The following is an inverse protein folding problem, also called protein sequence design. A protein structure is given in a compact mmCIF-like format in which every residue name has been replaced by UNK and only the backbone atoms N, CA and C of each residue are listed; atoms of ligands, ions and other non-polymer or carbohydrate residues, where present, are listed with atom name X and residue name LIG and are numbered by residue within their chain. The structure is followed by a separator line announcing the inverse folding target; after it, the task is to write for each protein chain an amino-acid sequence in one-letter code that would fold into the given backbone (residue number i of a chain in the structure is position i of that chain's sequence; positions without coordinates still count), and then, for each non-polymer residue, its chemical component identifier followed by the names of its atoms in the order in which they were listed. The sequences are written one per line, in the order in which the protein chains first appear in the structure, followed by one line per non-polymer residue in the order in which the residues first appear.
data_IF_082546363279
#
_entry.id   IF_082546363279
#
_cell.length_a   1.000
_cell.length_b   1.000
_cell.length_c   1.000
_cell.angle_alpha   90.00
_cell.angle_beta   90.00
_cell.angle_gamma   90.00
#
_symmetry.space_group_name_H-M   'P 1'
#
loop_
_entity.id
_entity.type
_entity.pdbx_description
1 polymer ?
#
# COMPACT_ATOMS: atom_id res chain seq x y z
N UNK A 1 -11.57 5.45 9.21
CA UNK A 1 -10.79 4.23 9.50
C UNK A 1 -9.78 4.70 10.49
N UNK A 2 -9.02 5.65 9.94
CA UNK A 2 -7.37 6.03 11.01
C UNK A 2 -7.78 6.35 12.14
N UNK A 3 -8.81 7.05 12.50
CA UNK A 3 -9.24 7.30 14.11
C UNK A 3 -9.53 6.20 14.85
N UNK A 4 -9.87 5.07 14.24
CA UNK A 4 -10.30 3.76 14.91
C UNK A 4 -8.86 3.06 15.04
N UNK A 5 -7.87 3.45 14.41
CA UNK A 5 -6.84 2.39 14.50
C UNK A 5 -5.72 2.91 15.50
N UNK A 6 -5.89 4.66 15.88
CA UNK A 6 -5.19 5.04 16.92
C UNK A 6 -5.90 4.79 18.32
N UNK A 7 -6.99 4.80 18.10
CA UNK A 7 -8.04 4.47 19.23
C UNK A 7 -7.14 2.62 19.75
N UNK A 8 -7.27 2.12 19.37
CA UNK A 8 -6.70 0.43 18.94
C UNK A 8 -5.31 0.69 19.72
N UNK A 9 -4.07 1.55 18.98
CA UNK A 9 -3.02 1.66 19.22
C UNK A 9 -2.99 2.12 20.95
N UNK A 10 -3.68 3.10 21.14
CA UNK A 10 -3.68 3.33 22.39
C UNK A 10 -4.09 2.63 23.50
N UNK A 11 -5.69 1.76 23.28
CA UNK A 11 -6.10 0.79 23.83
C UNK A 11 -4.89 0.01 24.56
N UNK A 12 -4.54 -0.40 23.32
CA UNK A 12 -3.65 -1.47 23.64
C UNK A 12 -1.83 -1.76 23.78
N UNK A 13 -1.40 -0.02 23.70
CA UNK A 13 -0.35 0.50 24.57
C UNK A 13 0.74 -0.08 23.45
N UNK A 14 0.31 0.41 22.36
CA UNK A 14 1.69 0.15 21.09
C UNK A 14 1.00 0.26 19.63
N UNK A 15 2.52 1.11 18.80
CA UNK A 15 1.75 1.26 17.42
C UNK A 15 2.23 -0.19 16.55
N UNK A 16 2.82 -1.45 16.94
CA UNK A 16 3.54 -2.31 15.98
C UNK A 16 1.93 -2.61 14.92
N UNK A 17 1.72 -1.71 14.26
CA UNK A 17 0.81 -2.10 13.30
C UNK A 17 0.85 -1.84 12.05
N UNK A 18 0.23 -2.80 11.15
CA UNK A 18 0.33 -2.82 10.13
C UNK A 18 -1.02 -2.73 9.27
N UNK A 19 -1.26 -1.54 7.96
CA UNK A 19 -2.76 -1.89 7.71
C UNK A 19 -2.26 -2.60 5.75
N UNK A 20 -2.93 -3.41 6.04
CA UNK A 20 -2.95 -4.52 4.47
C UNK A 20 -4.15 -4.42 3.93
N UNK A 21 -4.75 -4.24 2.61
CA UNK A 21 -5.80 -4.66 1.73
C UNK A 21 -5.77 -3.84 1.19
N UNK A 22 -7.02 -3.91 -0.22
CA UNK A 22 -7.58 -3.19 -1.15
C UNK A 22 -8.07 -1.73 -0.42
N UNK A 23 -7.97 -0.73 -0.63
CA UNK A 23 -8.28 0.69 0.10
C UNK A 23 -9.63 1.43 -0.97
N UNK A 24 -9.17 0.90 -2.23
CA UNK A 24 -10.10 1.75 -3.20
C UNK A 24 -9.53 2.62 -3.56
N UNK A 25 -7.99 3.04 -3.13
CA UNK A 25 -7.83 4.66 -3.52
C UNK A 25 -6.63 4.15 -4.13
N UNK A 26 -5.27 5.06 -4.54
CA UNK A 26 -4.63 4.91 -5.03
C UNK A 26 -3.55 5.57 -3.91
N UNK A 27 -1.82 5.01 -3.94
CA UNK A 27 -1.05 5.64 -2.94
C UNK A 27 -1.61 7.45 -2.65
N UNK A 28 -1.36 8.07 -3.65
CA UNK A 28 -1.34 9.49 -3.51
C UNK A 28 -2.72 9.79 -3.22
N UNK A 29 -3.78 9.29 -3.60
CA UNK A 29 -5.41 9.68 -3.00
C UNK A 29 -5.24 10.30 -1.80
N UNK A 30 -6.05 11.53 -1.50
CA UNK A 30 -6.33 12.08 -0.53
C UNK A 30 -6.09 11.74 1.09
N UNK A 31 -7.36 10.35 1.06
CA UNK A 31 -7.15 9.33 1.96
C UNK A 31 -6.20 8.90 2.42
N UNK A 32 -5.34 8.55 1.52
CA UNK A 32 -3.63 7.80 1.93
C UNK A 32 -3.25 8.72 2.34
N UNK A 33 -2.43 10.12 1.89
CA UNK A 33 -1.98 11.38 1.75
C UNK A 33 -2.32 12.03 2.86
N UNK A 34 -3.31 12.48 3.11
CA UNK A 34 -4.00 13.36 4.38
C UNK A 34 -3.34 12.83 5.59
N UNK A 35 -2.84 14.03 6.37
CA UNK A 35 -2.78 14.01 7.75
C UNK A 35 -4.07 13.55 8.51
N UNK A 36 -5.08 13.81 8.26
CA UNK A 36 -6.79 13.26 8.49
C UNK A 36 -7.44 12.27 8.22
N UNK A 37 -6.00 11.58 7.11
CA UNK A 37 -6.39 10.24 6.88
C UNK A 37 -5.62 9.45 7.47
N UNK A 38 -4.87 8.22 6.41
CA UNK A 38 -3.77 7.58 6.74
C UNK A 38 -2.43 7.91 7.08
N UNK A 39 -2.43 9.12 6.03
CA UNK A 39 -0.90 10.09 6.50
C UNK A 39 0.20 9.26 6.02
N UNK A 40 -0.06 8.14 5.36
CA UNK A 40 0.71 7.52 4.17
C UNK A 40 2.10 8.65 3.59
N UNK A 41 3.23 7.84 4.02
CA UNK A 41 4.10 9.24 3.71
C UNK A 41 5.17 8.01 2.53
N UNK A 42 5.82 8.33 1.61
CA UNK A 42 6.60 7.79 0.52
C UNK A 42 8.22 7.11 1.56
N UNK A 43 8.38 8.00 2.44
CA UNK A 43 9.98 7.39 2.22
C UNK A 43 9.67 6.75 3.79
N UNK A 44 10.79 5.74 3.97
CA UNK A 44 11.44 5.67 6.17
C UNK A 44 12.10 6.83 6.39
N UNK A 45 12.77 7.78 6.00
CA UNK A 45 13.42 9.08 6.22
C UNK A 45 11.93 9.92 6.84
N UNK A 46 11.37 10.16 6.39
CA UNK A 46 9.96 10.99 6.86
C UNK A 46 9.27 9.85 8.16
N UNK A 47 8.92 8.69 7.61
CA UNK A 47 8.19 7.78 8.77
C UNK A 47 8.63 7.81 9.63
N UNK A 48 10.03 7.23 10.10
CA UNK A 48 10.56 7.36 11.40
C UNK A 48 10.43 8.76 12.13
N UNK A 49 10.47 10.13 11.50
CA UNK A 49 10.14 11.27 12.32
C UNK A 49 8.36 10.55 13.01
N UNK A 50 8.43 9.71 12.99
CA UNK A 50 6.83 8.80 13.84
C UNK A 50 5.54 9.38 13.14
N UNK A 51 5.45 11.28 13.67
CA UNK A 51 4.57 12.04 13.41
C UNK A 51 4.65 13.49 13.15
N UNK A 52 3.35 14.20 12.73
CA UNK A 52 3.68 16.00 12.53
C UNK A 52 2.84 16.51 13.22
N UNK A 53 2.88 17.81 13.48
CA UNK A 53 2.23 18.76 14.69
C UNK A 53 2.02 19.53 13.40
N UNK A 54 0.22 19.75 13.04
CA UNK A 54 -0.34 20.47 12.17
C UNK A 54 -1.79 21.17 13.12
N UNK A 55 -1.85 22.28 12.95
CA UNK A 55 -3.33 23.40 13.41
C UNK A 55 -2.85 22.72 15.41
N UNK A 56 -1.92 22.74 16.15
CA UNK A 56 -2.04 21.96 17.24
C UNK A 56 -1.90 20.41 17.44
N UNK A 57 -2.36 19.84 16.72
CA UNK A 57 -2.70 18.73 16.32
C UNK A 57 -1.38 17.24 16.16
N UNK A 58 -1.00 16.37 16.85
CA UNK A 58 -0.24 14.94 16.42
C UNK A 58 -0.83 14.33 15.42
N UNK A 59 -0.87 13.77 14.59
CA UNK A 59 -0.75 13.20 13.14
C UNK A 59 0.35 12.13 12.95
N UNK A 60 0.07 10.66 13.45
CA UNK A 60 1.45 9.83 13.54
C UNK A 60 1.02 9.39 12.08
N UNK A 61 2.35 9.28 11.38
CA UNK A 61 2.24 8.64 9.57
C UNK A 61 2.56 7.22 9.46
N UNK A 62 2.18 6.98 8.96
CA UNK A 62 2.52 5.59 8.00
C UNK A 62 3.51 5.39 7.25
N UNK A 63 4.38 4.64 6.95
CA UNK A 63 4.95 4.38 5.90
C UNK A 63 4.43 3.71 4.71
N UNK A 64 4.34 4.11 3.61
CA UNK A 64 3.37 3.38 2.65
C UNK A 64 4.65 2.98 1.11
N UNK A 65 5.36 1.93 1.62
CA UNK A 65 6.19 1.36 0.70
C UNK A 65 5.63 1.46 -0.91
N UNK A 66 4.31 1.11 -1.09
CA UNK A 66 3.91 0.88 -2.10
C UNK A 66 3.85 2.09 -3.71
N UNK A 67 4.49 3.36 -2.89
CA UNK A 67 4.92 4.19 -4.12
C UNK A 67 5.70 3.90 -4.95
N UNK A 68 6.69 2.92 -4.47
CA UNK A 68 7.83 2.28 -5.41
C UNK A 68 7.19 1.18 -6.47
N UNK A 69 5.98 1.46 -6.56
CA UNK A 69 5.24 0.19 -7.61
C UNK A 69 5.39 1.27 -8.87
N UNK A 70 5.31 2.27 -8.17
CA UNK A 70 4.49 3.30 -9.35
C UNK A 70 5.67 3.56 -10.45
N UNK A 71 5.01 3.51 -11.91
CA UNK A 71 5.65 3.55 -13.07
C UNK A 71 6.32 2.42 -13.73
N UNK A 72 6.36 2.90 -14.63
CA UNK A 72 6.79 0.94 -15.69
C UNK A 72 8.11 0.72 -15.42
N UNK A 73 8.19 -0.91 -14.64
CA UNK A 73 9.23 -1.41 -14.23
C UNK A 73 9.33 -2.80 -14.96
N UNK A 74 10.63 -2.80 -15.72
CA UNK A 74 10.74 -4.18 -16.50
C UNK A 74 10.30 -5.51 -15.68
N UNK A 75 10.15 -5.63 -14.49
CA UNK A 75 10.09 -6.99 -13.64
C UNK A 75 9.09 -6.59 -13.19
N UNK A 76 7.88 -6.28 -12.76
CA UNK A 76 6.82 -5.87 -11.64
C UNK A 76 5.58 -5.74 -12.94
N UNK A 77 4.64 -6.09 -12.43
CA UNK A 77 3.32 -5.29 -12.84
C UNK A 77 3.05 -3.96 -12.72
N UNK A 78 2.70 -2.84 -12.90
CA UNK A 78 2.54 -1.24 -12.55
C UNK A 78 1.77 -0.86 -11.74
N UNK A 79 1.02 -2.24 -11.49
CA UNK A 79 -0.09 -2.13 -10.21
C UNK A 79 -1.26 -3.39 -9.83
N UNK A 80 -1.79 -2.79 -8.94
CA UNK A 80 -2.19 -4.76 -8.30
C UNK A 80 -3.64 -4.93 -8.77
N UNK A 81 -4.48 -3.53 -9.79
CA UNK A 81 -5.25 -3.73 -10.12
C UNK A 81 -5.71 -3.12 -11.60
N UNK A 82 -5.68 -3.67 -13.04
CA UNK A 82 -6.15 -2.67 -13.93
C UNK A 82 -7.81 -2.71 -14.47
N UNK A 83 -8.63 -1.36 -14.81
CA UNK A 83 -8.98 -1.23 -15.15
C UNK A 83 -9.41 -0.36 -16.42
N UNK A 84 -9.88 -0.83 -17.36
CA UNK A 84 -10.07 0.26 -18.70
C UNK A 84 -11.42 0.62 -18.78
N UNK A 85 -11.99 2.41 -18.55
CA UNK A 85 -13.46 2.85 -18.97
C UNK A 85 -12.80 4.12 -19.88
N UNK A 86 -14.03 4.48 -20.68
CA UNK A 86 -13.99 5.38 -21.56
C UNK A 86 -14.58 7.14 -20.76
N UNK A 87 -13.62 7.33 -19.73
CA UNK A 87 -13.23 8.51 -19.23
C UNK A 87 -12.38 9.23 -19.48
N UNK A 88 -12.73 10.63 -19.10
CA UNK A 88 -11.41 11.67 -19.59
C UNK A 88 -9.77 11.28 -18.64
N UNK A 89 -10.71 10.53 -17.62
CA UNK A 89 -9.30 10.06 -16.08
C UNK A 89 -9.72 8.81 -16.17
N UNK A 90 -8.52 7.99 -16.95
CA UNK A 90 -8.24 7.08 -16.61
C UNK A 90 -6.72 6.27 -16.40
N UNK A 91 -6.26 6.12 -15.19
CA UNK A 91 -5.23 5.82 -14.89
C UNK A 91 -4.74 4.42 -15.56
N UNK A 92 -5.60 3.46 -15.63
CA UNK A 92 -5.60 1.93 -16.22
C UNK A 92 -5.05 0.94 -15.22
N UNK A 93 -3.90 1.24 -14.45
CA UNK A 93 -3.14 0.81 -13.94
C UNK A 93 -3.18 1.16 -12.40
N UNK A 94 -4.35 0.97 -11.13
CA UNK A 94 -4.13 1.25 -9.94
C UNK A 94 -3.55 0.40 -8.96
N UNK A 95 -2.86 0.93 -7.78
CA UNK A 95 -2.46 0.34 -6.74
C UNK A 95 -3.31 0.41 -5.55
N UNK A 96 -4.25 -0.17 -5.76
CA UNK A 96 -5.67 -0.56 -4.48
C UNK A 96 -5.21 -0.84 -3.18
N UNK A 97 -4.52 -2.56 -3.71
CA UNK A 97 -4.51 -2.93 -2.79
C UNK A 97 -2.79 -2.30 -1.74
N UNK A 98 -2.88 -2.27 -0.70
CA UNK A 98 -1.56 -1.62 -0.57
C UNK A 98 -1.20 -2.03 1.05
N UNK A 99 0.03 -1.87 1.64
CA UNK A 99 0.76 -2.04 2.57
C UNK A 99 1.37 -0.90 3.30
N UNK A 100 0.39 -0.14 4.37
CA UNK A 100 1.16 0.18 4.93
C UNK A 100 1.46 -0.08 6.54
N UNK A 101 2.98 0.86 7.13
CA UNK A 101 3.07 0.16 8.06
C UNK A 101 3.61 1.12 9.32
N UNK A 102 3.63 0.93 10.65
CA UNK A 102 3.82 1.64 11.22
C UNK A 102 5.22 2.15 11.68
N UNK A 103 5.93 3.36 12.05
CA UNK A 103 7.17 3.69 12.30
C UNK A 103 8.02 2.23 13.17
N UNK A 104 7.12 1.75 14.09
CA UNK A 104 7.62 1.18 15.19
C UNK A 104 7.76 -0.57 14.61
N UNK A 105 7.50 -0.32 13.31
CA UNK A 105 7.91 -1.48 12.22
C UNK A 105 8.92 -1.64 11.49
N UNK A 106 9.26 -0.44 10.73
CA UNK A 106 10.35 -0.48 10.30
C UNK A 106 11.85 -0.93 10.53
N UNK A 107 11.92 -1.31 11.61
CA UNK A 107 13.10 -2.08 11.61
C UNK A 107 13.22 -3.68 11.83
N UNK A 108 12.00 -4.52 11.52
CA UNK A 108 11.66 -5.80 11.07
C UNK A 108 11.27 -5.65 10.13
N UNK A 109 10.81 -4.25 9.02
CA UNK A 109 10.12 -4.65 7.19
C UNK A 109 11.74 -4.83 6.42
N UNK A 110 11.18 -5.66 5.94
CA UNK A 110 12.29 -6.64 4.52
C UNK A 110 11.54 -5.39 3.24
N UNK A 111 12.28 -4.57 3.07
CA UNK A 111 12.16 -3.51 2.13
C UNK A 111 11.66 -4.31 0.84
N UNK A 112 13.08 -5.19 0.53
CA UNK A 112 13.00 -5.78 -0.83
C UNK A 112 12.37 -7.10 -0.94
N UNK A 113 11.26 -7.98 0.42
CA UNK A 113 10.29 -8.76 0.11
C UNK A 113 8.97 -8.10 -0.63
N UNK A 114 9.12 -6.75 -0.93
CA UNK A 114 7.67 -6.39 -1.31
C UNK A 114 7.64 -6.35 -2.67
N UNK A 115 6.38 -7.37 -2.69
CA UNK A 115 6.39 -7.37 -4.27
C UNK A 115 5.04 -7.77 -4.82
N UNK A 116 4.27 -7.47 -5.70
CA UNK A 116 2.91 -7.70 -6.40
C UNK A 116 3.04 -9.33 -7.07
N UNK A 117 2.76 -9.90 -6.77
CA UNK A 117 2.48 -11.79 -7.51
C UNK A 117 1.80 -11.33 -8.79
N UNK A 118 2.66 -12.38 -9.49
CA UNK A 118 1.58 -12.53 -11.00
C UNK A 118 1.58 -13.92 -11.36
N UNK A 119 1.87 -14.57 -10.51
CA UNK A 119 1.81 -15.93 -10.39
C UNK A 119 2.08 -16.47 -9.02
N UNK A 120 1.90 -18.07 -8.55
CA UNK A 120 2.47 -18.72 -7.50
C UNK A 120 3.76 -19.41 -7.53
N UNK A 121 4.27 -19.64 -9.13
CA UNK A 121 5.13 -20.38 -9.47
C UNK A 121 4.73 -21.83 -10.40
N UNK A 122 3.67 -22.08 -10.06
CA UNK A 122 3.21 -23.04 -10.68
C UNK A 122 2.01 -22.30 -12.01
N UNK A 123 1.42 -21.34 -11.90
CA UNK A 123 0.48 -20.69 -12.31
C UNK A 123 0.59 -19.21 -12.85
N UNK A 124 0.07 -18.86 -13.78
CA UNK A 124 0.10 -16.81 -13.88
C UNK A 124 -0.59 -16.29 -13.42
N UNK A 125 -0.90 -15.70 -12.80
CA UNK A 125 -2.54 -14.75 -12.24
C UNK A 125 -2.67 -13.78 -13.66
N UNK A 126 -1.54 -13.76 -15.00
CA UNK A 126 -2.24 -12.64 -15.92
C UNK A 126 -2.47 -13.37 -17.07
N UNK A 127 -3.39 -13.03 -17.27
CA UNK A 127 -3.91 -13.01 -19.37
C UNK A 127 -2.93 -13.00 -19.99
N UNK A 128 -2.51 -13.99 -21.75
CA UNK A 128 -1.49 -13.81 -22.40
C UNK A 128 -1.36 -12.23 -22.80
N UNK A 129 -2.17 -11.72 -22.77
CA UNK A 129 -2.16 -9.72 -22.72
C UNK A 129 -1.41 -9.32 -21.52
N UNK A 130 -1.46 -9.67 -20.42
CA UNK A 130 -0.26 -9.42 -18.78
C UNK A 130 -1.50 -8.63 -18.56
N UNK A 131 -2.87 -8.62 -18.34
CA UNK A 131 -3.86 -8.28 -17.04
C UNK A 131 -4.32 -9.51 -16.43
N UNK A 132 -4.28 -8.93 -14.98
CA UNK A 132 -5.01 -9.71 -14.10
C UNK A 132 -5.98 -10.65 -14.82
N UNK A 133 -5.94 -11.71 -14.51
CA UNK A 133 -7.15 -13.15 -15.03
C UNK A 133 -8.39 -13.10 -14.14
N UNK A 134 -9.11 -11.73 -14.12
CA UNK A 134 -10.16 -12.05 -13.02
C UNK A 134 -11.68 -13.39 -13.48
N UNK A 135 -11.03 -14.03 -14.97
CA UNK A 135 -11.88 -15.50 -15.05
C UNK A 135 -11.69 -16.38 -14.04
N UNK A 136 -10.33 -16.85 -14.40
CA UNK A 136 -9.70 -17.53 -13.59
C UNK A 136 -9.14 -17.27 -11.68
N UNK A 137 -8.59 -16.24 -11.67
CA UNK A 137 -8.07 -15.97 -10.11
C UNK A 137 -9.22 -14.78 -9.99
N UNK A 138 -8.59 -13.63 -9.92
CA UNK A 138 -8.47 -12.69 -9.52
C UNK A 138 -8.88 -11.03 -10.43
N UNK A 139 -9.16 -10.00 -10.43
CA UNK A 139 -9.04 -8.56 -10.93
C UNK A 139 -7.81 -7.92 -10.29
N UNK A 140 -8.00 -8.01 -9.34
CA UNK A 140 -6.44 -7.95 -8.39
C UNK A 140 -5.36 -8.70 -8.28
N UNK A 141 -4.27 -8.24 -7.91
CA UNK A 141 -2.99 -9.39 -7.94
C UNK A 141 -2.40 -9.61 -6.27
N UNK A 142 -1.97 -10.30 -6.10
CA UNK A 142 -1.92 -10.35 -4.72
C UNK A 142 -0.58 -9.62 -4.08
N UNK A 143 -0.54 -8.86 -2.70
CA UNK A 143 1.05 -8.69 -2.20
C UNK A 143 1.66 -9.88 -1.72
N UNK A 144 2.80 -9.73 -1.82
CA UNK A 144 3.52 -10.69 -0.69
C UNK A 144 4.66 -9.66 0.07
N UNK A 145 5.12 -9.84 1.28
CA UNK A 145 5.60 -8.88 1.81
C UNK A 145 6.12 -9.55 3.36
N UNK A 146 7.90 -9.03 3.73
CA UNK A 146 7.96 -9.95 4.91
C UNK A 146 8.37 -9.12 6.31
N UNK A 147 8.21 -9.31 7.45
CA UNK A 147 8.74 -9.04 8.91
C UNK A 147 9.76 -9.91 9.65
N UNK A 148 11.11 -9.56 9.46
CA UNK A 148 12.07 -10.10 10.46
C UNK A 148 11.38 -10.15 11.88
N UNK A 149 10.86 -11.02 12.12
CA UNK A 149 10.27 -11.36 13.65
C UNK A 149 10.85 -12.01 14.75
#
# INVERSE_FOLDING_TARGET
MPTKIRRVEAELGHSRTIVVGDLNLNPFSNGVVSARGLHGVMTQGIARKEDRKIQGRVYPFFYNPMWKHLGDRANSPPGTYHYRKSDHVCYFWNIFDQVLVRPALLDLWDEESLQILTGDGQQSFLTPSGFPNAKSFSDHLPLLFRLNL
#
